data_IF_259818938094
#
_entry.id   IF_259818938094
#
_cell.length_a   1.000
_cell.length_b   1.000
_cell.length_c   1.000
_cell.angle_alpha   90.00
_cell.angle_beta   90.00
_cell.angle_gamma   90.00
#
_symmetry.space_group_name_H-M   'P 1'
#
loop_
_entity.id
_entity.type
_entity.pdbx_description
1 polymer ?
#
# COMPACT_ATOMS: atom_id res chain seq x y z
N UNK A 1 39.35 -36.17 -27.94
CA UNK A 1 39.66 -35.24 -26.49
C UNK A 1 38.07 -34.08 -26.52
N UNK A 2 37.06 -34.38 -25.91
CA UNK A 2 35.88 -33.60 -25.84
C UNK A 2 36.20 -32.41 -24.79
N UNK A 3 36.20 -31.63 -24.73
CA UNK A 3 36.29 -30.91 -23.45
C UNK A 3 34.92 -30.16 -22.92
N UNK A 4 35.04 -30.01 -21.85
CA UNK A 4 34.00 -29.78 -21.22
C UNK A 4 33.69 -28.38 -21.07
N UNK A 5 32.68 -27.69 -21.75
CA UNK A 5 32.71 -26.10 -21.19
C UNK A 5 32.14 -25.85 -19.91
N UNK A 6 32.99 -25.61 -19.08
CA UNK A 6 32.89 -24.60 -17.63
C UNK A 6 32.26 -22.96 -18.35
N UNK A 7 31.54 -22.67 -17.75
CA UNK A 7 30.51 -21.23 -17.70
C UNK A 7 30.72 -20.98 -16.23
N UNK A 8 31.56 -19.85 -16.47
CA UNK A 8 31.83 -18.82 -15.37
C UNK A 8 30.85 -18.04 -14.94
N UNK A 9 30.25 -18.06 -13.50
CA UNK A 9 29.24 -16.95 -13.74
C UNK A 9 29.86 -15.94 -13.04
N UNK A 10 29.76 -14.85 -13.54
CA UNK A 10 30.54 -13.22 -13.11
C UNK A 10 29.97 -12.99 -10.93
N UNK A 11 30.60 -12.52 -10.54
CA UNK A 11 29.66 -12.22 -9.45
C UNK A 11 29.01 -10.95 -9.62
N UNK A 12 28.20 -11.02 -8.82
CA UNK A 12 27.36 -9.69 -8.69
C UNK A 12 28.26 -8.42 -8.29
N UNK A 13 28.11 -7.19 -9.03
CA UNK A 13 28.42 -6.14 -8.54
C UNK A 13 28.27 -5.95 -6.99
N UNK A 14 28.45 -4.75 -6.15
CA UNK A 14 28.68 -4.68 -4.88
C UNK A 14 27.12 -3.87 -5.40
N UNK A 15 26.99 -3.04 -5.63
CA UNK A 15 25.53 -2.57 -6.12
C UNK A 15 24.34 -3.37 -6.48
N UNK A 16 24.42 -4.25 -7.16
CA UNK A 16 23.47 -5.65 -7.29
C UNK A 16 23.22 -6.19 -5.86
N UNK A 17 24.77 -6.41 -4.81
CA UNK A 17 24.17 -6.75 -3.63
C UNK A 17 23.57 -6.07 -3.13
N UNK A 18 23.69 -5.19 -3.12
CA UNK A 18 23.15 -3.46 -1.96
C UNK A 18 21.53 -3.77 -2.54
N UNK A 19 21.59 -4.26 -3.68
CA UNK A 19 20.13 -3.81 -4.37
C UNK A 19 18.95 -5.39 -3.86
N UNK A 20 19.88 -6.49 -4.15
CA UNK A 20 19.12 -8.07 -3.48
C UNK A 20 18.88 -7.56 -2.01
N UNK A 21 19.88 -6.97 -1.44
CA UNK A 21 19.82 -6.87 0.49
C UNK A 21 18.30 -5.84 0.84
N UNK A 22 18.10 -4.63 -0.36
CA UNK A 22 17.31 -4.01 -0.37
C UNK A 22 15.95 -4.34 -0.08
N UNK A 23 16.15 -5.13 -1.78
CA UNK A 23 14.43 -5.97 -1.71
C UNK A 23 14.44 -6.80 -0.86
N UNK A 24 15.03 -7.66 -0.23
CA UNK A 24 14.67 -8.68 1.19
C UNK A 24 14.37 -7.85 2.09
N UNK A 25 15.23 -6.72 2.72
CA UNK A 25 14.90 -5.82 3.83
C UNK A 25 13.28 -5.16 3.27
N UNK A 26 13.33 -4.74 2.01
CA UNK A 26 11.74 -3.69 2.05
C UNK A 26 10.86 -4.15 1.28
N UNK A 27 11.28 -5.77 1.22
CA UNK A 27 10.14 -6.50 0.42
C UNK A 27 8.95 -6.47 1.86
N UNK A 28 8.94 -6.31 2.62
CA UNK A 28 7.43 -6.24 3.97
C UNK A 28 7.19 -4.85 3.57
N UNK A 29 8.11 -4.04 3.90
CA UNK A 29 7.38 -2.80 3.88
C UNK A 29 7.08 -2.30 3.01
N UNK A 30 6.96 -2.53 1.64
CA UNK A 30 6.18 -2.49 0.57
C UNK A 30 5.10 -2.95 0.43
N UNK A 31 4.51 -4.00 0.86
CA UNK A 31 2.88 -5.12 1.47
C UNK A 31 2.30 -4.39 2.55
N UNK A 32 3.09 -3.80 3.48
CA UNK A 32 2.42 -3.13 4.82
C UNK A 32 1.84 -2.11 4.05
N UNK A 33 2.79 -1.08 3.59
CA UNK A 33 2.76 -0.07 2.93
C UNK A 33 1.26 0.13 1.81
N UNK A 34 1.11 -0.84 0.96
CA UNK A 34 -0.33 -0.95 0.54
C UNK A 34 -1.28 -1.32 1.12
N UNK A 35 -1.19 -1.83 2.12
CA UNK A 35 -2.28 -2.68 3.01
C UNK A 35 -2.75 -1.11 3.95
N UNK A 36 -1.60 -0.25 4.46
CA UNK A 36 -1.89 0.26 5.08
C UNK A 36 -3.03 1.70 4.22
N UNK A 37 -2.06 1.87 3.01
CA UNK A 37 -2.93 3.25 1.87
C UNK A 37 -4.34 2.63 1.41
N UNK A 38 -4.76 1.42 1.53
CA UNK A 38 -5.76 0.79 1.05
C UNK A 38 -6.79 1.37 2.21
N UNK A 39 -6.40 0.41 3.55
CA UNK A 39 -7.34 0.73 4.70
C UNK A 39 -7.51 2.06 4.90
N UNK A 40 -6.58 2.84 4.87
CA UNK A 40 -6.66 4.62 4.71
C UNK A 40 -7.84 5.02 4.00
N UNK A 41 -8.16 4.45 2.56
CA UNK A 41 -8.94 4.76 1.97
C UNK A 41 -9.99 4.52 2.04
N UNK A 42 -9.85 3.03 2.53
CA UNK A 42 -11.57 2.69 3.06
C UNK A 42 -12.24 3.51 4.18
N UNK A 43 -11.27 3.46 5.35
CA UNK A 43 -11.49 4.68 6.46
C UNK A 43 -11.93 5.90 6.09
N UNK A 44 -11.18 6.59 4.93
CA UNK A 44 -11.91 8.28 4.51
C UNK A 44 -12.85 7.93 4.08
N UNK A 45 -13.58 6.98 3.51
CA UNK A 45 -14.75 6.63 2.53
C UNK A 45 -16.32 6.71 3.52
N UNK A 46 -15.62 5.67 4.55
CA UNK A 46 -16.15 5.92 5.67
C UNK A 46 -16.47 7.08 6.37
N UNK A 47 -15.69 7.44 6.82
CA UNK A 47 -15.90 8.92 7.14
C UNK A 47 -16.71 10.16 6.65
N UNK A 48 -16.67 10.18 5.18
CA UNK A 48 -16.77 10.98 3.98
C UNK A 48 -18.56 10.48 4.37
N UNK A 49 -19.42 9.11 4.11
CA UNK A 49 -20.21 8.64 4.24
C UNK A 49 -21.14 9.22 5.44
N UNK A 50 -20.24 8.86 6.56
CA UNK A 50 -20.97 9.38 7.83
C UNK A 50 -21.14 10.80 8.01
N UNK A 51 -20.53 11.90 7.75
CA UNK A 51 -20.70 13.12 7.90
C UNK A 51 -21.93 13.28 7.05
N UNK A 52 -21.85 13.03 5.62
CA UNK A 52 -23.08 13.16 4.73
C UNK A 52 -24.34 12.60 5.68
N UNK A 53 -23.99 11.57 6.16
CA UNK A 53 -25.29 10.98 6.84
C UNK A 53 -25.83 11.57 7.90
N UNK A 54 -24.99 12.00 8.76
CA UNK A 54 -25.24 13.24 9.66
C UNK A 54 -25.72 14.49 9.31
N UNK A 55 -25.15 14.48 8.38
CA UNK A 55 -25.80 16.64 7.80
C UNK A 55 -27.45 16.03 6.79
N UNK A 56 -27.42 14.80 6.54
CA UNK A 56 -28.76 14.63 6.24
C UNK A 56 -29.80 14.57 7.65
N UNK A 57 -29.34 13.72 8.60
CA UNK A 57 -30.46 13.87 9.71
C UNK A 57 -30.05 15.36 10.21
N UNK A 58 -29.54 16.05 10.50
CA UNK A 58 -29.18 17.41 11.20
C UNK A 58 -30.58 18.22 10.30
N UNK A 59 -30.66 18.43 9.13
CA UNK A 59 -31.32 19.12 7.83
C UNK A 59 -32.43 18.49 8.27
N UNK A 60 -32.99 17.18 8.46
CA UNK A 60 -34.16 16.86 8.60
C UNK A 60 -34.66 17.21 9.74
N UNK A 61 -34.10 17.01 10.85
CA UNK A 61 -34.42 17.74 12.13
C UNK A 61 -34.59 19.18 12.47
N UNK A 62 -33.75 20.00 11.62
CA UNK A 62 -34.06 21.58 11.40
C UNK A 62 -35.26 21.63 10.49
N UNK A 63 -35.59 21.14 9.62
CA UNK A 63 -36.74 21.24 8.93
C UNK A 63 -38.29 20.51 9.67
N UNK A 64 -37.82 19.47 10.32
CA UNK A 64 -38.70 19.10 11.85
C UNK A 64 -39.55 20.12 12.71
N UNK A 65 -37.97 21.15 12.99
CA UNK A 65 -38.19 21.83 14.26
C UNK A 65 -38.93 23.48 13.51
N UNK A 66 -39.16 23.52 12.17
CA UNK A 66 -39.62 24.42 11.84
C UNK A 66 -41.22 24.69 11.47
N UNK A 67 -41.64 23.38 11.43
CA UNK A 67 -43.41 23.15 11.40
C UNK A 67 -43.58 22.93 12.42
#
# INVERSE_FOLDING_TARGET
>A
MSAARIRATALPSLTDALRAVESVLLRGGRRTARRNAWSCVVQDRRRARDRREAQQLMERFASAAER
#
